data_IF_435833328940
#
_entry.id   IF_435833328940
#
_cell.length_a   1.000
_cell.length_b   1.000
_cell.length_c   1.000
_cell.angle_alpha   90.00
_cell.angle_beta   90.00
_cell.angle_gamma   90.00
#
_symmetry.space_group_name_H-M   'P 1'
#
loop_
_entity.id
_entity.type
_entity.pdbx_description
1 polymer ?
#
# COMPACT_ATOMS: atom_id res chain seq x y z
N UNK A 1 -11.74 2.76 -19.08
CA UNK A 1 -10.27 1.96 -19.09
C UNK A 1 -9.37 3.10 -17.90
N UNK A 2 -9.07 2.74 -17.14
CA UNK A 2 -8.49 3.71 -16.10
C UNK A 2 -6.47 4.09 -16.34
N UNK A 3 -6.59 5.07 -15.66
CA UNK A 3 -5.03 5.48 -16.19
C UNK A 3 -4.34 4.58 -15.43
N UNK A 4 -2.80 4.16 -15.75
CA UNK A 4 -1.82 3.24 -15.31
C UNK A 4 -0.76 3.70 -15.24
N UNK A 5 0.23 3.86 -14.32
CA UNK A 5 1.46 3.74 -14.29
C UNK A 5 2.16 2.93 -13.81
N UNK A 6 3.25 2.19 -14.48
CA UNK A 6 4.04 1.18 -14.15
C UNK A 6 5.39 2.12 -13.71
N UNK A 7 6.19 1.51 -12.52
CA UNK A 7 7.96 2.31 -11.94
C UNK A 7 8.32 0.97 -11.91
N UNK A 8 9.30 0.69 -12.60
CA UNK A 8 10.22 -0.97 -12.54
C UNK A 8 11.45 -0.28 -11.28
N UNK A 9 11.57 -1.40 -10.36
CA UNK A 9 13.09 -1.02 -9.56
C UNK A 9 13.82 -2.38 -9.69
N UNK A 10 15.02 -2.28 -9.69
CA UNK A 10 15.93 -3.00 -9.34
C UNK A 10 16.82 -2.67 -7.84
N UNK A 11 16.72 -3.47 -7.09
CA UNK A 11 17.61 -3.21 -5.65
C UNK A 11 18.82 -3.55 -6.01
N UNK A 12 19.34 -3.12 -4.74
CA UNK A 12 21.16 -3.60 -5.04
C UNK A 12 21.29 -5.01 -4.61
N UNK A 13 20.26 -5.71 -3.88
CA UNK A 13 20.12 -7.17 -4.01
C UNK A 13 20.31 -8.04 -5.45
N UNK A 14 19.32 -7.41 -6.17
CA UNK A 14 19.26 -7.85 -7.56
C UNK A 14 17.26 -8.00 -7.67
N UNK A 15 16.60 -7.74 -6.23
CA UNK A 15 15.39 -8.12 -6.86
C UNK A 15 15.16 -7.43 -8.02
N UNK A 16 14.09 -7.55 -8.56
CA UNK A 16 13.06 -6.63 -9.81
C UNK A 16 11.82 -6.78 -9.31
N UNK A 17 11.05 -5.66 -8.92
CA UNK A 17 10.34 -5.35 -8.63
C UNK A 17 9.53 -3.80 -9.85
N UNK A 18 7.95 -4.64 -9.73
CA UNK A 18 6.89 -3.43 -10.56
C UNK A 18 6.05 -2.93 -9.47
N UNK A 19 6.01 -1.56 -9.50
CA UNK A 19 5.07 -1.03 -8.88
C UNK A 19 4.25 -0.35 -9.96
N UNK A 20 3.12 -0.44 -9.81
CA UNK A 20 1.69 -0.38 -10.67
C UNK A 20 0.80 0.45 -9.81
N UNK A 21 0.81 1.52 -10.29
CA UNK A 21 -0.36 2.78 -9.87
C UNK A 21 -2.03 2.64 -10.91
N UNK A 22 -2.64 2.03 -10.33
CA UNK A 22 -4.09 2.05 -11.36
C UNK A 22 -5.38 2.84 -10.68
N UNK A 23 -5.94 3.68 -11.29
CA UNK A 23 -6.93 4.88 -10.57
C UNK A 23 -7.92 3.69 -11.15
N UNK A 24 -8.52 3.58 -10.21
CA UNK A 24 -10.44 3.31 -9.57
C UNK A 24 -11.41 4.32 -10.17
N UNK A 25 -11.68 3.51 -11.21
CA UNK A 25 -13.04 4.50 -11.61
C UNK A 25 -13.66 5.09 -10.49
N UNK A 26 -14.49 6.16 -10.99
CA UNK A 26 -15.17 6.93 -10.51
C UNK A 26 -16.56 6.64 -9.20
N UNK A 27 -16.57 5.56 -10.83
CA UNK A 27 -18.08 4.81 -10.05
C UNK A 27 -18.42 3.69 -9.43
N UNK A 28 -16.69 3.24 -9.21
CA UNK A 28 -16.63 2.23 -8.03
C UNK A 28 -16.21 2.97 -6.28
N UNK A 29 -16.68 4.26 -6.56
CA UNK A 29 -16.01 5.46 -5.71
C UNK A 29 -16.75 5.62 -5.14
N UNK A 30 -17.13 6.03 -3.72
CA UNK A 30 -18.29 6.53 -3.01
C UNK A 30 -18.22 8.05 -3.22
N UNK A 31 -19.81 8.44 -3.83
CA UNK A 31 -19.54 9.92 -4.85
C UNK A 31 -19.40 10.92 -3.56
N UNK A 32 -19.32 10.67 -2.35
CA UNK A 32 -18.63 11.58 -1.40
C UNK A 32 -16.92 11.45 -1.39
N UNK A 33 -16.49 10.97 -1.68
CA UNK A 33 -14.97 10.52 -1.98
C UNK A 33 -14.47 11.50 -2.84
N UNK A 34 -13.48 12.98 -2.77
CA UNK A 34 -13.12 14.17 -3.93
C UNK A 34 -12.24 13.26 -4.57
N UNK A 35 -11.24 13.27 -3.38
CA UNK A 35 -9.69 12.49 -3.81
C UNK A 35 -9.76 10.92 -5.11
N UNK A 36 -9.00 11.09 -5.94
CA UNK A 36 -8.79 9.90 -6.61
C UNK A 36 -8.38 8.43 -6.08
N UNK A 37 -8.65 7.04 -6.42
CA UNK A 37 -8.41 6.16 -5.49
C UNK A 37 -7.57 5.42 -6.16
N UNK A 38 -6.82 5.21 -6.17
CA UNK A 38 -5.45 4.16 -6.47
C UNK A 38 -5.27 3.30 -6.24
N UNK A 39 -5.28 2.07 -7.01
CA UNK A 39 -5.01 0.83 -6.83
C UNK A 39 -3.38 0.35 -6.62
N UNK A 40 -2.65 0.02 -5.59
CA UNK A 40 -1.38 -0.06 -5.96
C UNK A 40 -0.89 -1.13 -5.63
N UNK A 41 -0.20 -2.24 -6.85
CA UNK A 41 0.25 -3.69 -6.44
C UNK A 41 2.01 -3.43 -6.69
N UNK A 42 2.53 -3.87 -5.78
CA UNK A 42 3.96 -4.31 -5.79
C UNK A 42 4.28 -5.83 -5.97
N UNK A 43 4.76 -6.13 -7.33
CA UNK A 43 4.69 -7.48 -7.27
C UNK A 43 6.49 -7.45 -7.46
N UNK A 44 6.59 -9.05 -7.28
CA UNK A 44 8.45 -9.09 -7.89
C UNK A 44 8.44 -9.92 -8.88
N UNK A 45 9.33 -9.57 -10.02
CA UNK A 45 9.52 -10.71 -11.50
C UNK A 45 10.85 -11.80 -11.23
N UNK A 46 11.68 -11.23 -10.11
CA UNK A 46 12.98 -12.39 -10.25
C UNK A 46 13.35 -11.44 -8.33
N UNK A 47 13.21 -12.76 -7.69
CA UNK A 47 13.32 -13.42 -5.84
C UNK A 47 14.76 -13.89 -6.06
N UNK A 48 15.58 -12.85 -5.47
CA UNK A 48 16.98 -13.49 -5.44
C UNK A 48 17.33 -13.87 -3.97
N UNK A 49 16.71 -13.58 -2.87
CA UNK A 49 16.67 -13.76 -1.65
C UNK A 49 16.08 -12.98 -0.70
N UNK A 50 16.36 -12.06 0.50
CA UNK A 50 15.51 -11.29 1.69
C UNK A 50 16.67 -9.63 1.03
N UNK A 51 15.01 -8.65 1.08
CA UNK A 51 15.57 -7.19 1.21
C UNK A 51 15.95 -6.81 2.26
N UNK A 52 16.82 -6.27 2.14
CA UNK A 52 17.32 -5.25 3.22
C UNK A 52 15.91 -4.24 3.24
N UNK A 53 16.36 -3.43 4.32
CA UNK A 53 15.56 -2.12 5.05
C UNK A 53 15.42 -1.04 3.67
N UNK A 54 16.87 -1.07 3.27
CA UNK A 54 17.03 0.07 2.14
C UNK A 54 15.81 -0.11 0.75
N UNK A 55 15.26 -1.35 0.83
CA UNK A 55 13.92 -1.47 -0.13
C UNK A 55 12.69 -0.96 0.12
N UNK A 56 12.60 -0.96 1.41
CA UNK A 56 11.53 -1.01 1.97
C UNK A 56 11.56 0.76 1.66
N UNK A 57 12.61 1.10 2.06
CA UNK A 57 12.78 2.85 1.88
C UNK A 57 12.66 3.27 0.22
N UNK A 58 12.88 2.48 -0.39
CA UNK A 58 12.82 3.36 -2.07
C UNK A 58 10.94 3.28 -2.13
N UNK A 59 10.94 2.39 -1.51
CA UNK A 59 9.24 1.70 -1.83
C UNK A 59 8.32 3.40 -1.43
N UNK A 60 8.59 3.30 0.20
CA UNK A 60 8.37 4.55 0.64
C UNK A 60 9.08 5.50 -0.35
N UNK A 61 9.84 5.85 -1.17
CA UNK A 61 9.88 7.17 -1.80
C UNK A 61 9.36 7.30 -3.27
N UNK A 62 8.90 5.88 -3.74
CA UNK A 62 8.05 6.15 -4.91
C UNK A 62 6.85 6.47 -4.57
N UNK A 63 6.24 5.72 -3.54
CA UNK A 63 5.06 6.16 -3.59
C UNK A 63 4.89 8.02 -2.54
N UNK A 64 5.47 7.95 -2.30
CA UNK A 64 5.34 9.40 -1.54
C UNK A 64 5.28 10.59 -2.93
N UNK A 65 6.39 9.95 -3.94
CA UNK A 65 6.26 11.03 -5.00
C UNK A 65 5.10 10.97 -6.03
N UNK A 66 5.12 10.02 -5.75
CA UNK A 66 3.28 9.78 -6.50
C UNK A 66 2.42 10.27 -5.76
N UNK A 67 1.85 10.32 -4.07
CA UNK A 67 1.40 11.23 -3.35
C UNK A 67 0.90 12.72 -3.70
N UNK A 68 2.13 13.16 -4.08
CA UNK A 68 2.30 14.30 -4.06
C UNK A 68 2.40 15.05 -5.07
N UNK A 69 3.05 14.33 -6.01
CA UNK A 69 2.38 14.19 -7.91
C UNK A 69 1.19 14.75 -8.33
N UNK A 70 0.08 13.70 -7.54
CA UNK A 70 -1.08 13.58 -7.81
C UNK A 70 -2.67 13.74 -7.11
N UNK A 71 -2.05 14.02 -5.37
CA UNK A 71 -2.95 14.33 -4.84
C UNK A 71 -4.01 13.12 -4.56
N UNK A 72 -3.57 12.05 -4.02
CA UNK A 72 -5.03 10.84 -4.22
C UNK A 72 -4.87 10.01 -3.26
N UNK A 73 -5.54 8.91 -2.79
CA UNK A 73 -5.32 7.97 -1.78
C UNK A 73 -5.46 6.61 -2.46
N UNK A 74 -4.26 6.60 -1.71
CA UNK A 74 -3.51 4.98 -2.33
C UNK A 74 -4.10 3.90 -1.59
N UNK A 75 -4.94 2.84 -2.59
CA UNK A 75 -5.40 1.68 -1.66
C UNK A 75 -4.14 0.63 -1.98
N UNK A 76 -3.93 0.03 -0.85
CA UNK A 76 -3.10 -1.25 -0.84
C UNK A 76 -2.97 -2.28 0.26
N UNK A 77 -3.61 -3.33 -0.78
CA UNK A 77 -4.11 -4.68 -0.21
C UNK A 77 -2.58 -5.58 0.29
N UNK A 78 -2.61 -6.02 0.96
CA UNK A 78 -1.63 -6.96 1.61
C UNK A 78 -1.99 -8.79 0.79
N UNK A 79 -1.15 -9.20 0.25
CA UNK A 79 -1.31 -10.47 -0.06
C UNK A 79 -1.05 -11.96 1.15
N UNK A 80 -1.55 -12.94 0.64
CA UNK A 80 -1.28 -14.30 1.40
C UNK A 80 -0.03 -14.66 1.14
N UNK A 81 0.86 -14.20 -0.23
CA UNK A 81 1.78 -15.23 -0.46
C UNK A 81 3.14 -15.47 0.41
N UNK A 82 3.46 -16.80 0.44
CA UNK A 82 4.37 -17.09 1.51
C UNK A 82 5.90 -15.64 1.10
N UNK A 83 6.48 -15.26 2.47
CA UNK A 83 7.76 -14.33 2.44
C UNK A 83 8.31 -14.73 3.28
N UNK A 84 9.88 -14.80 2.88
CA UNK A 84 10.92 -14.97 3.62
C UNK A 84 11.79 -14.40 4.71
N UNK A 85 11.46 -14.58 5.73
CA UNK A 85 11.07 -13.99 6.86
C UNK A 85 13.04 -13.81 7.52
N UNK A 86 13.35 -12.73 8.31
CA UNK A 86 15.05 -12.44 8.61
C UNK A 86 14.99 -13.85 10.24
N UNK A 87 13.32 -13.90 10.95
CA UNK A 87 13.16 -14.53 11.85
C UNK A 87 12.09 -15.11 11.93
N UNK A 88 11.81 -16.50 12.79
CA UNK A 88 10.70 -16.97 12.27
C UNK A 88 9.47 -15.91 13.67
N UNK A 89 8.76 -15.63 13.31
CA UNK A 89 7.65 -14.98 13.49
C UNK A 89 6.28 -15.65 14.02
N UNK A 90 5.44 -16.23 14.43
CA UNK A 90 4.05 -16.44 15.11
C UNK A 90 2.75 -15.40 14.13
N UNK A 91 3.02 -14.80 13.16
CA UNK A 91 2.20 -13.99 12.26
C UNK A 91 1.83 -14.59 10.81
N UNK A 92 0.81 -14.18 10.42
CA UNK A 92 0.51 -14.76 8.70
C UNK A 92 1.63 -14.08 7.93
N UNK A 93 1.97 -14.49 6.82
CA UNK A 93 2.66 -13.41 5.49
C UNK A 93 1.83 -12.06 5.58
N UNK A 94 0.49 -11.96 5.64
CA UNK A 94 -0.54 -10.85 5.53
C UNK A 94 0.18 -9.75 6.98
N UNK A 95 -0.20 -10.25 7.79
CA UNK A 95 0.05 -9.42 9.24
C UNK A 95 1.53 -8.98 8.75
N UNK A 96 2.35 -9.70 8.20
CA UNK A 96 3.74 -9.47 8.17
C UNK A 96 4.45 -7.93 7.50
N UNK A 97 3.68 -8.03 6.07
CA UNK A 97 3.21 -6.99 5.16
C UNK A 97 3.00 -6.23 5.44
N UNK A 98 1.89 -6.05 6.38
CA UNK A 98 1.32 -4.72 6.85
C UNK A 98 2.25 -4.05 7.72
N UNK A 99 2.63 -5.13 8.62
CA UNK A 99 3.79 -4.46 9.63
C UNK A 99 5.20 -3.77 8.85
N UNK A 100 5.16 -4.49 7.83
CA UNK A 100 6.20 -4.00 6.95
C UNK A 100 6.13 -2.56 6.25
N UNK A 101 5.09 -2.47 5.89
CA UNK A 101 4.28 -1.39 5.11
C UNK A 101 4.00 -0.55 6.20
N UNK A 102 3.18 -0.53 7.25
CA UNK A 102 3.03 0.57 8.58
C UNK A 102 4.44 1.27 8.49
N UNK A 103 5.39 0.10 8.91
CA UNK A 103 6.71 0.56 9.33
C UNK A 103 7.82 1.47 8.39
N UNK A 104 7.33 1.44 7.06
CA UNK A 104 7.90 1.79 5.96
C UNK A 104 7.23 3.91 6.02
N UNK A 105 6.40 4.34 6.75
CA UNK A 105 5.90 5.64 6.45
C UNK A 105 5.86 6.14 8.31
N UNK A 106 5.87 4.97 9.18
CA UNK A 106 6.29 5.43 10.31
C UNK A 106 7.80 5.80 10.56
N UNK A 107 8.53 5.22 10.21
CA UNK A 107 9.92 5.68 10.11
C UNK A 107 10.39 6.81 9.66
N UNK A 108 9.60 7.56 8.52
CA UNK A 108 9.78 8.74 8.31
C UNK A 108 9.53 10.12 8.73
N UNK A 109 8.55 9.59 9.84
CA UNK A 109 8.25 10.43 11.16
C UNK A 109 7.14 11.59 10.66
N UNK A 110 6.69 11.51 9.23
CA UNK A 110 6.01 12.49 8.39
C UNK A 110 4.60 12.64 8.47
N UNK A 111 4.22 13.93 9.24
CA UNK A 111 3.83 14.24 9.78
C UNK A 111 2.17 14.90 8.66
N UNK A 112 2.88 14.77 7.45
CA UNK A 112 2.00 15.32 6.01
C UNK A 112 1.23 14.26 5.33
N UNK A 113 1.13 13.29 6.08
CA UNK A 113 0.62 11.76 5.68
C UNK A 113 -0.20 11.07 6.62
N UNK A 114 -0.94 10.44 5.81
CA UNK A 114 -2.04 9.54 6.75
C UNK A 114 -1.71 8.27 6.26
N UNK A 115 -1.74 7.24 7.19
CA UNK A 115 -1.86 5.69 6.51
C UNK A 115 -2.85 5.22 7.77
N UNK A 116 -3.64 5.03 6.79
CA UNK A 116 -4.69 4.34 7.68
C UNK A 116 -5.27 2.94 7.52
N UNK A 117 -4.74 1.67 8.20
CA UNK A 117 -4.65 0.19 8.71
C UNK A 117 -6.50 -0.14 8.77
N UNK A 118 -6.47 -0.73 7.68
CA UNK A 118 -8.22 -1.56 7.79
C UNK A 118 -7.78 -3.03 8.20
N UNK A 119 -8.34 -3.55 8.77
CA UNK A 119 -8.47 -5.19 9.17
C UNK A 119 -9.67 -5.80 8.84
N UNK A 120 -9.91 -6.42 8.27
CA UNK A 120 -11.35 -7.51 7.67
C UNK A 120 -10.97 -8.75 8.51
N UNK A 121 -11.49 -9.11 9.04
CA UNK A 121 -11.64 -10.48 9.60
C UNK A 121 -12.83 -11.01 8.92
N UNK A 122 -12.48 -12.48 8.49
CA UNK A 122 -13.21 -12.98 8.18
C UNK A 122 -13.08 -14.39 7.88
N UNK A 123 -13.34 -15.28 7.55
CA UNK A 123 -12.29 -16.61 7.33
C UNK A 123 -10.80 -16.13 7.44
N UNK A 124 -10.36 -15.51 6.70
CA UNK A 124 -8.65 -15.08 7.06
C UNK A 124 -9.05 -13.42 7.48
N UNK A 125 -7.74 -13.27 8.17
CA UNK A 125 -7.50 -11.69 8.10
C UNK A 125 -6.92 -10.94 7.06
N UNK A 126 -7.99 -9.85 6.55
CA UNK A 126 -7.14 -9.50 5.24
C UNK A 126 -6.89 -7.77 5.73
N UNK A 127 -5.47 -7.68 5.84
CA UNK A 127 -5.07 -5.85 5.39
C UNK A 127 -4.50 -5.07 5.04
N UNK A 128 -5.32 -3.99 4.63
CA UNK A 128 -5.78 -3.23 3.88
C UNK A 128 -5.32 -1.73 4.09
N UNK A 129 -4.00 -1.11 3.61
CA UNK A 129 -3.82 0.40 3.98
C UNK A 129 -4.40 1.40 3.19
N UNK A 130 -5.30 2.58 3.58
CA UNK A 130 -5.36 3.77 2.74
C UNK A 130 -4.24 4.47 3.38
N UNK A 131 -3.86 5.06 2.47
CA UNK A 131 -2.73 6.14 2.45
C UNK A 131 -2.47 7.12 1.49
N UNK A 132 -2.65 8.86 2.20
CA UNK A 132 -2.55 9.46 1.60
C UNK A 132 -1.97 10.85 2.10
N UNK A 133 -2.34 11.96 1.74
CA UNK A 133 -1.75 13.13 2.05
C UNK A 133 -3.04 13.30 3.30
N UNK A 134 -2.43 14.55 3.94
CA UNK A 134 -3.07 14.90 5.38
C UNK A 134 -4.45 15.50 4.87
N UNK A 135 -4.48 16.21 3.99
CA UNK A 135 -5.65 16.80 3.60
C UNK A 135 -6.51 15.87 3.08
N UNK A 136 -6.17 14.75 2.56
CA UNK A 136 -7.67 13.99 1.95
C UNK A 136 -8.13 12.94 3.35
N UNK A 137 -7.69 13.43 4.39
CA UNK A 137 -8.35 12.77 5.66
C UNK A 137 -9.59 12.43 5.77
N UNK A 138 -10.36 13.21 5.26
CA UNK A 138 -12.20 13.02 5.21
C UNK A 138 -12.14 11.95 4.10
N UNK A 139 -11.66 12.29 2.94
CA UNK A 139 -11.64 11.26 2.02
C UNK A 139 -11.18 9.59 2.87
N UNK A 140 -10.12 9.55 3.08
CA UNK A 140 -9.72 8.22 3.90
C UNK A 140 -10.68 7.66 4.73
N UNK A 141 -11.35 8.74 5.66
CA UNK A 141 -12.21 8.21 6.66
C UNK A 141 -13.36 8.02 6.14
N UNK A 142 -13.86 8.12 4.92
CA UNK A 142 -15.42 7.91 4.02
C UNK A 142 -14.96 6.45 3.42
N UNK A 143 -13.87 6.13 3.03
CA UNK A 143 -13.50 5.15 1.95
C UNK A 143 -13.10 4.09 3.26
N UNK A 144 -12.74 4.35 4.41
CA UNK A 144 -12.40 3.13 5.41
C UNK A 144 -13.57 2.70 6.11
N UNK A 145 -14.88 3.91 6.49
CA UNK A 145 -16.29 3.40 6.74
C UNK A 145 -16.99 2.16 5.77
N UNK A 146 -16.76 3.03 4.05
CA UNK A 146 -17.34 2.00 3.25
C UNK A 146 -17.21 0.49 3.27
N UNK A 147 -15.74 0.39 2.99
CA UNK A 147 -15.01 -0.50 3.03
C UNK A 147 -15.19 -1.88 3.98
N UNK A 148 -15.56 -1.26 5.60
CA UNK A 148 -16.03 -1.46 6.53
C UNK A 148 -17.41 -2.16 6.54
N UNK A 149 -18.28 -1.58 5.70
CA UNK A 149 -19.91 -1.81 5.48
C UNK A 149 -19.81 -3.10 4.62
N UNK A 150 -19.26 -3.17 3.54
CA UNK A 150 -19.09 -4.38 2.67
C UNK A 150 -19.25 -5.46 3.30
N UNK A 151 -18.96 -5.99 5.09
CA UNK A 151 -18.84 -7.13 5.48
C UNK A 151 -20.28 -7.52 6.04
#
# INVERSE_FOLDING_TARGET
MGKKKIIPLTTKEGHNYLIQFEFIGKEHIPQSVKADVVDVLISVENNVGINNGSTLSQFASILKEFLVENNVVLYCYCDHAEIIRARKQSMSPQEYRSKLFSAMFDKQNNSDYINQLIIINDEVDHYIHLISLKENEEDVVLLRNEVLNLK
#
